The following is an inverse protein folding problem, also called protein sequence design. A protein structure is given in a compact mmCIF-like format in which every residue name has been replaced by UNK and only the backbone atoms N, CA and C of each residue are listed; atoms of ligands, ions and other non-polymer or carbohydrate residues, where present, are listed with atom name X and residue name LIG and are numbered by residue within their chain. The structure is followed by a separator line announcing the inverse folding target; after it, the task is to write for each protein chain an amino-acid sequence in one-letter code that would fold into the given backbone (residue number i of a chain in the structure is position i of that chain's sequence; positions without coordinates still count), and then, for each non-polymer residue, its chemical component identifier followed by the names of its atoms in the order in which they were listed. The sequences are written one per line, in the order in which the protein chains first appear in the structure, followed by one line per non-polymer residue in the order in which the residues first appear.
data_IF_976380090652
#
_entry.id   IF_976380090652
#
_cell.length_a   1.000
_cell.length_b   1.000
_cell.length_c   1.000
_cell.angle_alpha   90.00
_cell.angle_beta   90.00
_cell.angle_gamma   90.00
#
_symmetry.space_group_name_H-M   'P 1'
#
loop_
_entity.id
_entity.type
_entity.pdbx_description
1 polymer ?
#
# COMPACT_ATOMS: atom_id res chain seq x y z
N UNK A 1 2.91 7.58 8.13
CA UNK A 1 3.25 6.10 7.66
C UNK A 1 4.37 6.09 8.84
N UNK A 2 4.89 7.30 8.82
CA UNK A 2 5.75 8.01 10.30
C UNK A 2 5.46 7.25 11.45
N UNK A 3 4.56 7.79 11.66
CA UNK A 3 4.08 8.06 13.42
C UNK A 3 3.09 6.65 13.48
N UNK A 4 2.99 6.00 12.39
CA UNK A 4 2.47 4.34 12.54
C UNK A 4 3.54 3.47 12.73
N UNK A 5 4.84 3.91 12.26
CA UNK A 5 5.86 3.03 12.83
C UNK A 5 6.42 3.35 14.13
N UNK A 6 6.09 4.31 14.23
CA UNK A 6 6.78 4.79 15.67
C UNK A 6 5.32 4.28 16.66
N UNK A 7 3.98 4.24 16.57
CA UNK A 7 3.24 3.49 17.47
C UNK A 7 3.72 2.10 17.46
N UNK A 8 3.68 1.13 16.38
CA UNK A 8 4.03 -0.24 16.63
C UNK A 8 5.59 -0.61 17.31
N UNK A 9 6.84 0.57 17.46
CA UNK A 9 7.72 0.18 18.20
C UNK A 9 7.68 0.36 19.47
N UNK A 10 6.28 1.52 20.21
CA UNK A 10 6.05 1.98 21.70
C UNK A 10 5.36 0.21 21.85
N UNK A 11 5.35 -0.46 20.86
CA UNK A 11 3.93 -2.12 21.15
C UNK A 11 4.96 -3.25 21.35
N UNK A 12 6.49 -3.09 21.18
CA UNK A 12 7.62 -3.61 20.62
C UNK A 12 7.70 -4.48 19.40
N UNK A 13 6.95 -4.26 18.58
CA UNK A 13 6.70 -4.59 17.53
C UNK A 13 7.97 -3.13 16.59
N UNK A 14 9.29 -4.41 15.82
CA UNK A 14 9.69 -3.66 14.86
C UNK A 14 8.84 -3.09 13.37
N UNK A 15 9.47 -2.31 12.93
CA UNK A 15 8.78 -1.45 11.88
C UNK A 15 9.74 -1.24 11.19
N UNK A 16 9.70 -1.46 9.26
CA UNK A 16 10.47 -1.65 8.57
C UNK A 16 9.87 -0.88 7.48
N UNK A 17 9.97 0.96 7.00
CA UNK A 17 9.66 1.45 6.07
C UNK A 17 10.82 1.57 4.90
N UNK A 18 9.86 1.40 3.88
CA UNK A 18 10.59 1.45 2.66
C UNK A 18 10.01 2.47 1.27
N UNK A 19 11.17 2.96 -0.06
CA UNK A 19 10.38 3.86 -0.99
C UNK A 19 10.43 2.17 -2.19
N UNK A 20 9.16 2.23 -2.97
CA UNK A 20 9.01 1.50 -4.08
C UNK A 20 10.04 2.30 -5.13
N UNK A 21 10.82 1.50 -5.76
CA UNK A 21 11.37 1.73 -6.98
C UNK A 21 10.92 3.18 -7.62
N UNK A 22 11.75 3.81 -7.98
CA UNK A 22 11.27 6.03 -8.50
C UNK A 22 10.51 6.27 -7.69
N UNK A 23 10.13 6.10 -6.37
CA UNK A 23 9.52 6.87 -5.35
C UNK A 23 10.64 7.20 -4.22
N UNK A 24 10.82 8.16 -3.64
CA UNK A 24 11.17 8.73 -2.09
C UNK A 24 12.76 8.89 -2.64
N UNK A 25 13.84 8.13 -2.05
CA UNK A 25 15.27 7.98 -1.77
C UNK A 25 15.57 7.05 -2.57
N UNK A 26 14.55 6.04 -3.38
CA UNK A 26 14.53 4.71 -3.72
C UNK A 26 15.28 5.20 -5.04
N UNK A 27 15.94 4.50 -5.96
CA UNK A 27 16.61 4.58 -7.13
C UNK A 27 15.38 4.16 -8.38
N UNK A 28 15.93 4.40 -9.36
CA UNK A 28 14.91 4.38 -10.66
C UNK A 28 13.95 5.45 -10.92
N UNK A 29 12.84 5.68 -11.53
CA UNK A 29 11.88 6.36 -11.93
C UNK A 29 10.48 6.22 -11.72
N UNK A 30 9.99 7.33 -11.36
CA UNK A 30 8.31 7.09 -10.78
C UNK A 30 7.52 6.49 -11.85
N UNK A 31 6.96 6.05 -11.42
CA UNK A 31 5.76 5.25 -12.73
C UNK A 31 4.50 5.63 -12.72
N UNK A 32 3.28 6.25 -13.21
CA UNK A 32 2.15 6.25 -12.61
C UNK A 32 1.16 5.13 -12.15
N UNK A 33 1.36 3.80 -13.02
CA UNK A 33 1.12 2.62 -12.52
C UNK A 33 2.23 1.66 -11.98
N UNK A 34 2.61 0.80 -12.37
CA UNK A 34 3.54 0.19 -11.64
C UNK A 34 3.07 -0.95 -10.55
N UNK A 35 2.01 -1.16 -10.85
CA UNK A 35 1.62 -1.97 -9.49
C UNK A 35 2.06 -3.64 -9.22
N UNK A 36 2.27 -4.15 -10.43
CA UNK A 36 2.97 -5.03 -10.11
C UNK A 36 4.49 -4.88 -9.94
N UNK A 37 5.10 -4.41 -10.82
CA UNK A 37 6.33 -4.20 -10.16
C UNK A 37 6.93 -3.66 -8.50
N UNK A 38 5.61 -2.69 -7.85
CA UNK A 38 5.58 -2.63 -6.32
C UNK A 38 5.25 -3.67 -5.59
N UNK A 39 4.29 -4.39 -6.17
CA UNK A 39 4.21 -5.78 -5.55
C UNK A 39 5.57 -6.59 -5.63
N UNK A 40 6.26 -7.06 -6.70
CA UNK A 40 7.83 -7.76 -6.59
C UNK A 40 8.74 -6.76 -5.29
N UNK A 41 8.61 -5.19 -5.47
CA UNK A 41 9.58 -4.90 -4.93
C UNK A 41 9.64 -5.47 -3.10
N UNK A 42 8.44 -5.71 -2.92
CA UNK A 42 7.80 -5.86 -1.64
C UNK A 42 8.14 -7.45 -1.33
N UNK A 43 8.00 -8.30 -2.30
CA UNK A 43 8.64 -9.77 -2.59
C UNK A 43 9.79 -9.66 -2.16
N UNK A 44 10.62 -8.88 -2.81
CA UNK A 44 12.09 -8.85 -2.73
C UNK A 44 12.43 -8.46 -0.85
N UNK A 45 11.83 -7.67 -0.24
CA UNK A 45 11.69 -7.37 1.22
C UNK A 45 11.45 -8.02 1.33
N UNK A 46 10.16 -8.48 1.96
CA UNK A 46 9.82 -10.11 2.51
C UNK A 46 10.41 -11.20 2.30
N UNK A 47 11.18 -11.49 1.09
CA UNK A 47 11.98 -13.01 0.89
C UNK A 47 13.40 -11.82 1.70
N UNK A 48 13.64 -11.09 1.64
CA UNK A 48 15.23 -10.72 2.37
C UNK A 48 14.53 -11.19 4.09
N UNK A 49 13.66 -10.62 4.28
CA UNK A 49 13.66 -10.86 6.29
C UNK A 49 12.88 -12.34 6.62
N UNK A 50 12.38 -13.35 5.30
CA UNK A 50 12.66 -14.69 5.54
C UNK A 50 14.17 -14.85 5.32
N UNK A 51 14.73 -14.83 4.73
CA UNK A 51 16.20 -14.93 5.01
C UNK A 51 16.70 -15.15 6.23
N UNK A 52 16.26 -13.89 6.76
CA UNK A 52 17.09 -13.17 8.27
C UNK A 52 16.69 -14.34 9.21
N UNK A 53 15.31 -15.15 8.87
CA UNK A 53 14.38 -15.87 9.83
C UNK A 53 14.07 -14.78 10.65
N UNK A 54 13.08 -13.43 10.16
CA UNK A 54 12.38 -12.35 10.75
C UNK A 54 10.75 -13.02 10.45
N UNK A 55 9.94 -12.87 11.75
CA UNK A 55 8.59 -13.01 11.14
C UNK A 55 8.02 -12.06 10.86
N UNK A 56 7.23 -12.20 9.81
CA UNK A 56 7.03 -10.89 9.33
C UNK A 56 5.41 -11.03 10.05
N UNK A 57 4.80 -9.80 11.29
CA UNK A 57 3.74 -9.78 11.48
C UNK A 57 2.73 -9.40 10.80
N UNK A 58 2.75 -8.26 9.84
CA UNK A 58 1.95 -7.64 8.89
C UNK A 58 2.55 -6.36 7.94
N UNK A 59 1.93 -6.69 6.56
CA UNK A 59 2.56 -5.66 5.86
C UNK A 59 1.57 -4.83 5.58
N UNK A 60 2.06 -3.20 5.53
CA UNK A 60 0.91 -2.43 5.99
C UNK A 60 1.35 -1.36 4.23
N UNK A 61 0.40 -1.07 3.52
CA UNK A 61 0.44 0.10 2.32
C UNK A 61 -1.05 1.26 2.49
N UNK A 62 -0.31 2.50 1.99
CA UNK A 62 -1.10 3.40 2.27
C UNK A 62 -1.19 4.45 0.67
N UNK A 63 -2.74 4.26 0.46
CA UNK A 63 -2.94 4.87 -1.33
C UNK A 63 -2.27 3.69 -2.59
N UNK A 64 -1.57 4.25 -2.94
CA UNK A 64 -1.12 3.07 -3.88
C UNK A 64 -0.62 2.02 -3.84
N UNK A 65 0.47 2.25 -2.40
CA UNK A 65 0.90 1.23 -1.45
C UNK A 65 -0.22 0.29 -0.56
N UNK A 66 -1.35 0.43 -0.71
CA UNK A 66 -2.32 0.08 0.19
C UNK A 66 -2.96 -0.95 -1.37
N UNK A 67 -2.85 -0.72 -2.50
CA UNK A 67 -3.08 -1.49 -3.44
C UNK A 67 -1.97 -2.31 -3.79
N UNK A 68 -0.49 -2.00 -3.37
CA UNK A 68 0.60 -3.02 -3.53
C UNK A 68 0.45 -3.75 -3.03
N UNK A 69 0.61 -3.77 -1.43
CA UNK A 69 0.29 -4.96 -0.29
C UNK A 69 -1.15 -5.98 -0.58
N UNK A 70 -1.95 -5.40 -1.87
CA UNK A 70 -3.57 -6.41 -1.58
C UNK A 70 -2.90 -7.17 -2.94
N UNK A 71 -2.05 -6.89 -3.47
CA UNK A 71 -1.98 -7.35 -4.96
C UNK A 71 -0.83 -7.97 -4.17
N UNK A 72 -0.02 -7.85 -3.61
CA UNK A 72 1.32 -8.63 -2.98
C UNK A 72 0.42 -9.93 -2.56
N UNK A 73 -0.18 -9.77 -1.43
CA UNK A 73 -1.14 -10.74 -0.87
C UNK A 73 -1.76 -11.63 -1.76
N UNK A 74 -2.33 -11.35 -2.48
CA UNK A 74 -3.26 -12.38 -3.86
C UNK A 74 -2.37 -12.95 -4.76
N UNK A 75 -0.97 -12.32 -4.73
CA UNK A 75 -0.01 -13.14 -5.89
C UNK A 75 0.90 -14.24 -5.20
N UNK A 76 1.12 -13.80 -3.98
CA UNK A 76 2.22 -14.95 -3.11
C UNK A 76 1.81 -15.33 -1.99
N UNK A 77 1.02 -15.10 -1.64
CA UNK A 77 0.15 -15.84 -0.66
C UNK A 77 0.89 -16.46 0.49
N UNK A 78 1.80 -15.50 1.28
CA UNK A 78 2.54 -16.27 2.11
C UNK A 78 2.91 -14.89 3.18
N UNK A 79 1.60 -14.32 3.49
CA UNK A 79 1.87 -13.16 4.51
C UNK A 79 -0.08 -13.36 5.04
N UNK A 80 0.31 -13.60 6.66
CA UNK A 80 -0.98 -13.70 7.22
C UNK A 80 -1.80 -12.24 7.64
N UNK A 81 -1.28 -11.06 7.71
CA UNK A 81 -2.06 -9.89 7.96
C UNK A 81 -1.75 -8.71 7.01
N UNK A 82 -2.55 -8.31 6.61
CA UNK A 82 -2.63 -7.10 5.20
C UNK A 82 -3.65 -5.55 5.86
N UNK A 83 -2.89 -5.03 5.75
CA UNK A 83 -3.41 -3.34 6.15
C UNK A 83 -3.44 -2.53 4.92
N UNK A 84 -4.57 -2.69 4.38
CA UNK A 84 -5.33 -1.48 3.93
C UNK A 84 -5.33 0.03 3.69
N UNK A 85 -4.52 0.95 4.02
CA UNK A 85 -5.16 2.77 3.91
C UNK A 85 -5.51 3.06 3.03
N UNK A 86 -6.33 3.87 2.69
CA UNK A 86 -7.09 4.71 1.67
C UNK A 86 -6.77 4.18 0.73
N UNK A 87 -6.35 2.90 -0.04
CA UNK A 87 -6.20 2.34 -1.32
C UNK A 87 -7.30 2.58 -2.06
N UNK A 88 -7.23 2.49 -3.77
CA UNK A 88 -8.24 2.96 -4.78
C UNK A 88 -8.76 1.32 -5.12
N UNK A 89 -9.80 0.80 -5.02
CA UNK A 89 -10.51 -0.46 -5.45
C UNK A 89 -10.43 -0.24 -7.31
N UNK A 90 -11.32 1.28 -7.61
CA UNK A 90 -11.61 1.66 -9.10
C UNK A 90 -10.41 2.22 -9.67
N UNK A 91 -9.28 1.33 -10.05
CA UNK A 91 -8.15 2.18 -10.85
C UNK A 91 -8.08 3.06 -12.04
N UNK A 92 -9.78 3.02 -12.36
CA UNK A 92 -9.69 3.96 -14.22
C UNK A 92 -10.44 4.98 -13.38
N UNK A 93 -10.65 4.86 -12.32
CA UNK A 93 -11.25 6.54 -11.81
C UNK A 93 -10.54 7.15 -11.24
N UNK A 94 -11.03 8.77 -11.44
CA UNK A 94 -9.68 9.96 -11.19
C UNK A 94 -8.55 10.16 -12.25
N UNK A 95 -8.40 9.47 -13.14
CA UNK A 95 -7.58 9.46 -14.45
C UNK A 95 -7.46 10.68 -15.34
N UNK A 96 -9.08 10.71 -15.49
CA UNK A 96 -9.37 11.95 -16.46
C UNK A 96 -9.15 12.75 -15.70
N UNK A 97 -9.46 13.50 -14.35
CA UNK A 97 -9.18 15.16 -13.49
C UNK A 97 -7.72 14.73 -13.26
N UNK A 98 -6.50 14.00 -13.53
CA UNK A 98 -5.33 14.35 -13.44
C UNK A 98 -4.36 14.45 -15.16
N UNK A 99 -5.01 13.49 -16.14
CA UNK A 99 -4.49 13.69 -17.38
C UNK A 99 -5.19 14.31 -18.64
N UNK A 100 -6.57 15.01 -18.16
CA UNK A 100 -7.34 15.45 -18.89
C UNK A 100 -8.25 14.06 -19.61
N UNK A 101 -9.50 14.97 -20.08
CA UNK A 101 -10.67 14.23 -20.36
C UNK A 101 -10.28 13.27 -21.79
N UNK A 102 -8.98 14.09 -22.46
CA UNK A 102 -8.47 13.26 -24.13
C UNK A 102 -7.01 12.87 -23.61
N UNK A 103 -6.72 12.08 -22.35
CA UNK A 103 -5.76 11.68 -22.00
C UNK A 103 -5.31 10.01 -23.21
N UNK A 104 -6.67 9.57 -22.96
CA UNK A 104 -6.04 8.24 -24.25
C UNK A 104 -5.85 8.72 -25.29
N UNK A 105 -6.03 9.30 -26.63
CA UNK A 105 -5.69 10.33 -27.94
C UNK A 105 -4.76 10.81 -27.17
N UNK A 106 -4.14 11.60 -26.12
CA UNK A 106 -2.69 12.03 -25.87
C UNK A 106 -1.68 10.76 -25.97
N UNK A 107 -1.86 9.70 -24.99
CA UNK A 107 -1.11 8.66 -24.98
C UNK A 107 -1.28 8.17 -26.26
N UNK A 108 -1.85 7.82 -27.22
CA UNK A 108 -2.22 7.05 -28.38
C UNK A 108 -1.23 7.80 -29.31
N UNK A 109 -1.09 8.92 -29.25
CA UNK A 109 -0.53 10.10 -30.53
C UNK A 109 0.76 10.50 -30.21
N UNK A 110 1.09 10.62 -28.92
CA UNK A 110 2.56 11.20 -28.12
C UNK A 110 3.23 10.03 -27.64
N UNK A 111 2.56 8.53 -27.46
CA UNK A 111 3.14 7.74 -26.57
C UNK A 111 3.09 8.23 -24.69
N UNK A 112 3.18 9.45 -24.50
CA UNK A 112 3.03 9.57 -22.90
C UNK A 112 2.48 11.06 -22.93
N UNK A 113 2.28 11.53 -21.70
CA UNK A 113 1.66 12.75 -21.03
C UNK A 113 2.84 13.13 -20.10
N UNK A 114 2.87 14.50 -19.93
CA UNK A 114 3.72 14.57 -19.06
C UNK A 114 2.63 15.45 -18.07
N UNK A 115 2.69 15.28 -17.07
CA UNK A 115 2.13 15.93 -15.50
C UNK A 115 2.82 17.06 -15.46
N UNK A 116 2.16 18.55 -14.88
CA UNK A 116 2.79 19.24 -14.33
C UNK A 116 1.92 20.04 -13.39
N UNK A 117 2.49 20.56 -12.59
CA UNK A 117 1.80 21.17 -11.03
C UNK A 117 1.30 22.55 -11.41
N UNK A 118 0.54 22.74 -10.52
CA UNK A 118 -0.23 23.95 -10.39
C UNK A 118 0.51 25.55 -10.62
N UNK A 119 1.81 25.37 -10.82
CA UNK A 119 2.88 26.80 -10.94
C UNK A 119 3.61 26.30 -12.60
N UNK A 120 2.93 24.50 -13.15
CA UNK A 120 3.48 24.55 -14.37
C UNK A 120 4.60 23.84 -14.56
N UNK A 121 5.37 23.38 -13.59
CA UNK A 121 6.69 22.60 -13.77
C UNK A 121 6.30 21.19 -13.81
N UNK A 122 7.27 21.01 -14.20
CA UNK A 122 7.18 18.92 -14.60
C UNK A 122 7.43 18.30 -13.22
N UNK A 123 6.51 17.40 -13.49
CA UNK A 123 6.58 16.45 -11.77
C UNK A 123 6.83 14.98 -12.48
N UNK A 124 5.93 14.41 -13.30
CA UNK A 124 6.37 12.98 -13.84
C UNK A 124 5.72 12.87 -15.36
N UNK A 125 6.17 11.86 -15.83
CA UNK A 125 5.50 11.55 -16.83
C UNK A 125 4.93 10.14 -16.86
N UNK A 126 3.86 10.24 -17.55
CA UNK A 126 2.71 8.84 -17.51
C UNK A 126 3.25 8.25 -19.26
N UNK A 127 3.83 7.43 -19.15
CA UNK A 127 3.63 6.36 -20.55
C UNK A 127 2.67 5.25 -21.09
N UNK A 128 2.34 5.21 -21.73
CA UNK A 128 1.37 3.94 -21.94
C UNK A 128 1.59 2.97 -21.37
N UNK A 129 3.03 2.38 -20.85
CA UNK A 129 3.23 1.15 -20.60
C UNK A 129 2.71 1.27 -18.82
N UNK A 130 3.54 2.39 -18.55
CA UNK A 130 2.74 2.66 -17.23
C UNK A 130 1.32 2.86 -16.97
N UNK A 131 0.05 3.50 -17.44
CA UNK A 131 -0.43 3.58 -18.09
C UNK A 131 -1.97 2.55 -18.19
N UNK A 132 -1.19 1.53 -18.61
CA UNK A 132 -1.94 0.37 -19.21
C UNK A 132 -1.34 -0.89 -18.16
N UNK A 133 -0.41 -0.84 -16.84
CA UNK A 133 -0.33 -1.66 -15.73
C UNK A 133 -1.43 -0.89 -14.68
N UNK A 134 -1.94 0.39 -14.73
CA UNK A 134 -2.93 0.82 -13.71
C UNK A 134 -4.42 0.17 -14.28
N UNK A 135 -4.42 0.44 -16.13
CA UNK A 135 -5.25 -0.07 -16.52
C UNK A 135 -5.89 -1.76 -16.30
N UNK A 136 -4.59 -2.46 -16.54
CA UNK A 136 -4.78 -3.31 -16.75
C UNK A 136 -5.08 -4.75 -15.24
N UNK A 137 -4.55 -3.84 -14.26
CA UNK A 137 -4.73 -4.27 -13.07
C UNK A 137 -5.67 -4.60 -12.68
N UNK A 138 -6.54 -5.81 -12.71
CA UNK A 138 -7.47 -6.24 -11.54
C UNK A 138 -7.81 -6.77 -10.62
N UNK A 139 -7.89 -5.03 -9.58
CA UNK A 139 -8.02 -4.95 -7.82
C UNK A 139 -9.22 -6.29 -7.82
N UNK A 140 -10.14 -6.01 -8.61
CA UNK A 140 -11.16 -7.70 -7.87
C UNK A 140 -10.94 -8.49 -7.93
N UNK A 141 -10.65 -9.24 -8.68
CA UNK A 141 -9.90 -10.70 -8.94
C UNK A 141 -8.49 -10.84 -7.68
N UNK A 142 -8.32 -9.90 -7.65
CA UNK A 142 -6.87 -10.14 -6.97
C UNK A 142 -7.39 -10.00 -5.44
N UNK A 143 -8.64 -9.15 -4.92
CA UNK A 143 -8.98 -9.16 -3.97
C UNK A 143 -10.12 -10.52 -3.66
N UNK A 144 -10.38 -11.12 -4.53
CA UNK A 144 -10.80 -12.86 -4.42
C UNK A 144 -9.70 -13.84 -4.22
N UNK A 145 -8.61 -13.31 -4.67
CA UNK A 145 -8.00 -14.35 -4.90
C UNK A 145 -7.14 -14.43 -3.44
N UNK A 146 -7.31 -13.27 -2.63
CA UNK A 146 -6.46 -13.67 -1.18
C UNK A 146 -7.00 -14.93 -0.30
N UNK A 147 -6.00 -15.18 0.22
CA UNK A 147 -6.20 -16.58 1.06
C UNK A 147 -7.40 -16.07 2.09
N UNK A 148 -8.09 -17.11 2.71
CA UNK A 148 -9.11 -17.08 3.52
C UNK A 148 -8.07 -16.79 5.31
N UNK A 149 -7.07 -17.75 4.97
CA UNK A 149 -5.74 -17.22 6.25
C UNK A 149 -5.45 -15.99 6.48
N UNK A 150 -5.58 -15.10 5.36
CA UNK A 150 -4.98 -13.56 5.36
C UNK A 150 -6.33 -12.77 6.12
N UNK A 151 -5.63 -12.43 7.10
CA UNK A 151 -6.61 -11.07 7.66
C UNK A 151 -6.43 -10.41 6.42
N UNK A 152 -7.37 -8.91 6.63
CA UNK A 152 -7.36 -7.77 6.08
C UNK A 152 -7.78 -6.80 6.18
N UNK A 153 -7.04 -5.91 7.10
CA UNK A 153 -7.80 -4.73 7.54
C UNK A 153 -7.94 -3.91 6.70
N UNK A 154 -9.12 -2.79 5.84
CA UNK A 154 -8.98 -1.49 5.12
C UNK A 154 -9.34 -0.73 6.26
N UNK A 155 -8.65 0.63 6.39
CA UNK A 155 -9.14 1.68 7.62
C UNK A 155 -8.77 2.87 6.15
N UNK A 156 -10.20 3.96 5.96
CA UNK A 156 -10.49 4.90 4.94
C UNK A 156 -10.91 5.85 5.99
N UNK A 157 -10.73 7.49 5.48
CA UNK A 157 -11.05 8.54 5.83
C UNK A 157 -12.84 9.02 4.96
N UNK A 158 -13.35 8.98 6.12
CA UNK A 158 -14.92 9.62 6.19
C UNK A 158 -14.71 10.87 4.60
N UNK A 159 -14.01 11.90 4.77
CA UNK A 159 -13.62 12.82 4.04
C UNK A 159 -12.79 12.83 3.20
N UNK A 160 -12.50 11.22 3.07
CA UNK A 160 -11.00 11.53 1.44
C UNK A 160 -11.67 12.32 0.47
N UNK A 161 -11.01 12.95 -0.22
CA UNK A 161 -10.99 13.87 -1.55
C UNK A 161 -10.28 12.93 -2.54
N UNK A 162 -9.64 12.24 -2.00
CA UNK A 162 -8.36 11.73 -3.06
C UNK A 162 -9.27 10.15 -3.73
N UNK A 163 -9.18 9.36 -2.96
CA UNK A 163 -10.08 8.49 -2.74
C UNK A 163 -11.75 7.99 -2.58
N UNK A 164 -12.90 7.81 -2.82
CA UNK A 164 -13.99 7.74 -2.45
C UNK A 164 -14.46 6.31 -1.47
N UNK A 165 -14.48 6.98 -0.14
CA UNK A 165 -15.24 6.09 0.86
C UNK A 165 -15.01 4.20 0.31
N UNK A 166 -16.26 4.88 -0.92
CA UNK A 166 -16.94 3.78 -1.70
C UNK A 166 -15.90 2.97 -1.95
N UNK A 167 -15.06 2.89 -2.50
CA UNK A 167 -13.89 2.02 -2.82
C UNK A 167 -13.50 1.29 -1.55
N UNK A 168 -13.51 1.64 -0.33
CA UNK A 168 -13.35 0.91 0.65
C UNK A 168 -14.14 -0.03 0.92
N UNK A 169 -15.22 0.05 0.64
CA UNK A 169 -17.12 -0.92 0.70
C UNK A 169 -16.41 -1.81 -0.73
N UNK A 170 -16.32 -1.81 -1.40
CA UNK A 170 -15.64 -2.30 -2.56
C UNK A 170 -14.39 -3.25 -2.28
N UNK A 171 -13.87 -3.01 -1.45
CA UNK A 171 -12.62 -3.97 -0.72
C UNK A 171 -13.70 -5.13 0.41
N UNK A 172 -14.84 -4.32 1.35
CA UNK A 172 -14.90 -5.65 1.91
C UNK A 172 -16.15 -6.40 1.11
N UNK A 173 -16.25 -5.89 0.12
CA UNK A 173 -17.44 -6.52 -0.49
C UNK A 173 -16.64 -8.58 -1.39
N UNK A 174 -15.09 -8.00 -1.48
CA UNK A 174 -14.48 -8.30 -2.36
C UNK A 174 -13.37 -9.18 -2.00
N UNK A 175 -12.97 -8.80 -0.50
CA UNK A 175 -11.63 -10.05 0.43
C UNK A 175 -12.63 -10.63 1.02
N UNK A 176 -12.14 -11.71 0.90
CA UNK A 176 -13.37 -12.89 2.06
C UNK A 176 -12.52 -12.90 3.27
N UNK A 177 -11.65 -12.56 4.23
CA UNK A 177 -11.25 -12.32 5.52
C UNK A 177 -10.99 -11.02 5.87
N UNK A 178 -11.73 -10.28 5.73
CA UNK A 178 -11.87 -8.61 5.91
C UNK A 178 -12.57 -8.51 6.85
N UNK A 179 -11.65 -6.97 7.48
CA UNK A 179 -12.47 -6.06 8.15
C UNK A 179 -12.71 -4.60 7.89
N UNK A 180 -13.72 -3.60 7.42
CA UNK A 180 -13.55 -2.25 7.55
C UNK A 180 -13.45 -1.69 8.86
N UNK A 181 -12.70 -0.35 8.47
CA UNK A 181 -12.72 0.18 10.00
C UNK A 181 -12.95 2.11 8.81
N UNK A 182 -13.96 2.42 9.21
CA UNK A 182 -14.14 4.22 8.61
C UNK A 182 -13.56 4.83 9.73
N UNK A 183 -12.86 5.90 9.55
CA UNK A 183 -12.52 7.07 10.41
C UNK A 183 -13.01 8.17 10.24
N UNK A 184 -14.44 8.73 11.12
CA UNK A 184 -15.18 9.46 10.65
C UNK A 184 -14.36 11.14 10.54
N UNK A 185 -14.71 11.68 9.65
CA UNK A 185 -13.92 12.95 9.13
C UNK A 185 -12.30 13.44 8.71
N UNK A 186 -11.56 11.80 8.61
CA UNK A 186 -10.57 11.73 8.46
C UNK A 186 -10.66 12.31 7.00
N UNK A 187 -9.43 12.61 6.60
CA UNK A 187 -9.09 13.12 4.66
C UNK A 187 -7.89 12.08 5.02
N UNK A 188 -7.71 11.79 3.30
CA UNK A 188 -6.80 11.27 2.43
C UNK A 188 -5.59 10.44 3.51
N UNK A 189 -4.77 11.63 3.60
CA UNK A 189 -3.68 11.91 4.83
C UNK A 189 -3.71 11.18 6.23
N UNK A 190 -4.86 11.48 6.55
CA UNK A 190 -5.70 10.97 7.99
C UNK A 190 -4.67 12.44 9.10
N UNK A 191 -5.25 13.91 8.64
CA UNK A 191 -4.04 15.10 8.99
C UNK A 191 -4.42 15.22 10.34
N UNK A 192 -5.77 14.99 10.70
CA UNK A 192 -6.00 15.14 12.06
C UNK A 192 -6.35 13.68 13.21
N UNK A 193 -6.52 12.58 12.30
CA UNK A 193 -6.54 11.56 12.70
C UNK A 193 -5.19 10.32 12.77
N UNK A 194 -4.44 10.84 12.73
CA UNK A 194 -3.16 9.84 13.09
C UNK A 194 -2.65 8.88 14.02
N UNK A 195 -3.34 9.82 15.05
CA UNK A 195 -3.28 8.16 16.77
C UNK A 195 -4.83 7.50 16.65
N UNK A 196 -5.64 7.52 16.17
CA UNK A 196 -6.98 6.72 15.66
C UNK A 196 -6.35 5.93 14.49
N UNK A 197 -6.30 6.21 13.47
CA UNK A 197 -5.71 5.56 12.42
C UNK A 197 -4.71 4.66 13.20
N UNK A 198 -3.49 5.01 14.18
CA UNK A 198 -2.48 4.45 14.55
C UNK A 198 -2.99 3.06 15.47
N UNK A 199 -3.85 3.37 16.72
CA UNK A 199 -4.56 2.71 17.55
C UNK A 199 -5.17 1.66 17.00
N UNK A 200 -6.33 1.59 15.69
CA UNK A 200 -6.75 0.87 14.82
C UNK A 200 -5.73 -0.11 14.20
N UNK A 201 -4.68 0.27 13.60
CA UNK A 201 -3.97 -0.69 12.53
C UNK A 201 -2.90 -1.64 13.95
N UNK A 202 -2.39 -1.02 15.16
CA UNK A 202 -2.04 -1.55 15.89
C UNK A 202 -2.51 -2.41 16.40
N UNK A 203 -4.09 -2.32 17.24
CA UNK A 203 -5.00 -2.97 17.76
C UNK A 203 -5.24 -4.42 16.47
N UNK A 204 -5.50 -4.21 15.32
CA UNK A 204 -5.94 -5.31 14.40
C UNK A 204 -4.64 -6.14 14.22
N UNK A 205 -3.31 -5.59 14.41
CA UNK A 205 -1.80 -6.52 13.99
C UNK A 205 -2.00 -7.15 15.63
N UNK A 206 -2.00 -6.59 16.37
CA UNK A 206 -1.73 -6.87 17.70
C UNK A 206 -2.73 -8.40 18.07
N UNK A 207 -4.17 -8.52 17.77
CA UNK A 207 -5.00 -9.27 17.85
C UNK A 207 -4.60 -10.35 16.92
N UNK A 208 -4.00 -10.26 15.68
CA UNK A 208 -3.42 -11.57 14.95
C UNK A 208 -2.69 -12.25 15.26
N UNK A 209 -1.57 -11.79 16.09
CA UNK A 209 -0.38 -12.19 16.64
C UNK A 209 -0.51 -13.04 17.96
N UNK A 210 -2.10 -13.47 18.61
CA UNK A 210 -2.39 -14.01 19.81
C UNK A 210 -1.90 -13.87 20.67
N UNK A 211 -2.20 -15.12 21.91
CA UNK A 211 -1.52 -15.15 23.27
C UNK A 211 -0.09 -15.69 23.00
N UNK A 212 0.43 -16.69 22.05
CA UNK A 212 1.55 -16.52 21.55
C UNK A 212 2.44 -16.11 21.29
N UNK A 213 2.29 -15.02 20.72
CA UNK A 213 3.30 -13.42 20.65
C UNK A 213 4.29 -13.84 21.78
N UNK A 214 3.65 -13.44 23.24
CA UNK A 214 5.01 -13.84 24.66
C UNK A 214 5.62 -15.01 24.77
N UNK A 215 5.50 -16.40 23.79
CA UNK A 215 6.06 -17.18 23.50
C UNK A 215 6.76 -17.55 22.89
N UNK A 216 7.65 -16.67 21.88
CA UNK A 216 8.34 -16.92 21.01
C UNK A 216 9.42 -16.32 21.19
N UNK A 217 10.94 -16.92 21.72
CA UNK A 217 11.92 -16.18 21.75
C UNK A 217 12.72 -15.36 21.20
N UNK A 218 12.53 -14.02 22.02
CA UNK A 218 13.11 -12.90 21.23
C UNK A 218 14.70 -13.14 20.03
N UNK A 219 14.52 -13.95 19.28
CA UNK A 219 15.00 -13.77 18.10
C UNK A 219 15.55 -12.78 17.50
N UNK A 220 16.13 -12.01 17.90
CA UNK A 220 16.48 -11.08 17.98
C UNK A 220 16.73 -10.74 16.36
N UNK A 221 16.15 -10.13 15.55
CA UNK A 221 15.94 -9.82 14.26
C UNK A 221 17.13 -8.74 14.55
N UNK A 222 18.39 -9.22 13.90
CA UNK A 222 18.92 -7.54 14.24
C UNK A 222 18.73 -5.99 13.64
N UNK A 223 18.86 -5.75 14.99
CA UNK A 223 18.07 -4.39 14.51
C UNK A 223 19.28 -3.50 13.64
N UNK A 224 19.10 -3.92 12.09
CA UNK A 224 19.44 -2.98 11.43
C UNK A 224 18.91 -1.47 11.45
N UNK A 225 19.56 -0.72 12.25
CA UNK A 225 19.75 0.84 12.43
C UNK A 225 20.22 1.06 11.00
N UNK A 226 19.66 1.57 9.95
CA UNK A 226 20.21 1.90 8.43
C UNK A 226 19.16 1.83 7.44
N UNK A 227 18.86 2.92 6.75
CA UNK A 227 18.19 2.78 5.71
C UNK A 227 18.93 1.71 4.64
N UNK A 228 17.83 0.58 4.19
CA UNK A 228 18.50 -0.13 3.53
C UNK A 228 18.19 0.49 2.11
N UNK A 229 18.99 1.03 1.52
CA UNK A 229 19.27 1.49 -0.01
C UNK A 229 18.96 0.42 -1.04
N UNK A 230 17.82 0.35 -1.57
CA UNK A 230 17.29 -0.90 -2.42
C UNK A 230 18.26 -0.39 -3.68
N UNK A 231 19.93 -1.50 -3.65
CA UNK A 231 20.09 -1.72 -4.99
C UNK A 231 19.55 -2.86 -5.69
N UNK A 232 18.82 -2.53 -6.14
CA UNK A 232 17.71 -3.40 -7.35
C UNK A 232 17.41 -3.01 -8.61
#
# INVERSE_FOLDING_TARGET
MVNLAAAFEKEGINAFRFDFAGNGESEGSFQYGNYRREADDLRAIVEHFHKEKCFIAAIVGHSKGGNAVLLYASNYKDVHTVINISGRFNLERGIEGRLGRDFKEKIKHNGFIDVRNRKGRFEYRVTDESLMDRLTTDTRGSCQSIPNSCRVLTVHGSMDEMVPVEDAMEYAKNVPNHKLQIIEGADHEFTLHQDELSSVVVAFVKAGLGGNYMAMPSQSCKRTSGYIRSRF
#
